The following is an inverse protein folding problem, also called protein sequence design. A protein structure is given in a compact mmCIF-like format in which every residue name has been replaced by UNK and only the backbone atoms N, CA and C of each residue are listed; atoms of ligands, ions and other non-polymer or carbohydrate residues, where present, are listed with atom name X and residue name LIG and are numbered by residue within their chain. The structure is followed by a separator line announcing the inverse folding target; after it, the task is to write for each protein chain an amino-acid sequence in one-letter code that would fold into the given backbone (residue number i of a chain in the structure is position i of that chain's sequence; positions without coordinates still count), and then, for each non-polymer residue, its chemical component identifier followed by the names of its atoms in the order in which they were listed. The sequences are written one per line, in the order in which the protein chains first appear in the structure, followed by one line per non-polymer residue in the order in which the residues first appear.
data_IF_272612678949
#
_entry.id   IF_272612678949
#
_cell.length_a   1.000
_cell.length_b   1.000
_cell.length_c   1.000
_cell.angle_alpha   90.00
_cell.angle_beta   90.00
_cell.angle_gamma   90.00
#
_symmetry.space_group_name_H-M   'P 1'
#
loop_
_entity.id
_entity.type
_entity.pdbx_description
1 polymer ?
#
# COMPACT_ATOMS: atom_id res chain seq x y z
N UNK A 1 -28.37 10.95 -76.44
CA UNK A 1 -27.55 12.10 -76.70
C UNK A 1 -26.47 12.19 -75.99
N UNK A 2 -25.07 12.38 -76.61
CA UNK A 2 -23.98 12.65 -75.75
C UNK A 2 -23.57 12.48 -74.29
N UNK A 3 -22.27 11.46 -74.62
CA UNK A 3 -21.55 11.17 -73.14
C UNK A 3 -20.45 12.37 -73.84
N UNK A 4 -19.95 12.89 -72.30
CA UNK A 4 -18.06 12.51 -71.91
C UNK A 4 -18.18 12.25 -70.73
N UNK A 5 -17.23 11.92 -70.42
CA UNK A 5 -16.25 11.35 -68.97
C UNK A 5 -15.44 12.63 -68.75
N UNK A 6 -14.86 12.29 -67.18
CA UNK A 6 -14.21 13.33 -66.78
C UNK A 6 -13.64 12.72 -65.55
N UNK A 7 -12.11 12.23 -65.66
CA UNK A 7 -11.92 11.17 -64.33
C UNK A 7 -11.11 12.54 -63.27
N UNK A 8 -10.51 12.63 -62.22
CA UNK A 8 -9.63 13.18 -61.56
C UNK A 8 -9.66 12.45 -60.02
N UNK A 9 -8.37 11.76 -60.12
CA UNK A 9 -7.55 11.03 -59.35
C UNK A 9 -7.85 11.75 -57.74
N UNK A 10 -8.17 11.25 -56.42
CA UNK A 10 -7.59 11.57 -55.08
C UNK A 10 -7.49 10.22 -54.17
N UNK A 11 -7.01 10.19 -53.79
CA UNK A 11 -6.83 8.83 -52.83
C UNK A 11 -6.90 9.32 -51.27
N UNK A 12 -7.56 9.30 -50.37
CA UNK A 12 -7.98 9.51 -49.07
C UNK A 12 -8.03 8.47 -48.49
N UNK A 13 -6.82 7.69 -47.93
CA UNK A 13 -6.59 6.99 -46.58
C UNK A 13 -7.66 6.35 -45.76
N UNK A 14 -7.72 5.49 -45.58
CA UNK A 14 -8.02 4.36 -44.35
C UNK A 14 -8.26 5.13 -42.82
N UNK A 15 -9.51 4.40 -42.42
CA UNK A 15 -9.62 4.89 -41.09
C UNK A 15 -10.15 3.70 -40.61
N UNK A 16 -9.30 2.59 -40.07
CA UNK A 16 -9.70 1.25 -39.20
C UNK A 16 -9.77 2.31 -37.95
N UNK A 17 -11.23 1.69 -37.96
CA UNK A 17 -11.60 1.83 -36.31
C UNK A 17 -11.14 0.89 -35.13
N UNK A 18 -10.16 1.77 -34.76
CA UNK A 18 -9.28 0.54 -34.11
C UNK A 18 -9.98 0.81 -32.21
N UNK A 19 -10.95 0.42 -31.84
CA UNK A 19 -11.73 0.49 -30.63
C UNK A 19 -10.32 -0.16 -30.04
N UNK A 20 -9.17 0.85 -29.38
CA UNK A 20 -8.34 0.26 -28.11
C UNK A 20 -9.29 0.31 -27.61
N UNK A 21 -10.06 -0.73 -26.35
CA UNK A 21 -10.30 -1.25 -25.11
C UNK A 21 -9.12 -0.97 -24.35
N UNK A 22 -9.02 -0.50 -23.64
CA UNK A 22 -7.75 0.11 -22.12
C UNK A 22 -8.17 -0.91 -21.27
N UNK A 23 -7.91 -2.44 -21.59
CA UNK A 23 -7.65 -3.70 -20.85
C UNK A 23 -6.90 -3.00 -19.57
N UNK A 24 -8.15 -2.45 -18.47
CA UNK A 24 -7.61 -2.15 -17.03
C UNK A 24 -6.94 -3.37 -17.07
N UNK A 25 -5.37 -4.05 -16.90
CA UNK A 25 -4.91 -4.78 -16.37
C UNK A 25 -5.67 -5.26 -14.55
N UNK A 26 -6.57 -6.19 -14.81
CA UNK A 26 -6.96 -6.52 -13.11
C UNK A 26 -5.72 -6.99 -12.24
N UNK A 27 -5.42 -6.53 -11.36
CA UNK A 27 -4.33 -7.11 -10.52
C UNK A 27 -4.93 -8.07 -9.58
N UNK A 28 -5.02 -9.06 -9.75
CA UNK A 28 -5.36 -10.06 -9.18
C UNK A 28 -4.74 -9.87 -7.55
N UNK A 29 -5.13 -9.33 -6.88
CA UNK A 29 -5.31 -8.78 -5.26
C UNK A 29 -5.60 -10.21 -4.88
N UNK A 30 -4.82 -11.13 -4.53
CA UNK A 30 -4.71 -11.33 -3.59
C UNK A 30 -4.26 -11.29 -2.15
N UNK A 31 -5.50 -10.98 -1.26
CA UNK A 31 -5.24 -10.70 -0.08
C UNK A 31 -4.25 -11.21 0.45
N UNK A 32 -3.10 -10.11 1.80
CA UNK A 32 -2.31 -10.59 2.33
C UNK A 32 -2.54 -11.72 3.35
N UNK A 33 -2.24 -13.18 3.62
CA UNK A 33 -2.82 -13.92 4.30
C UNK A 33 -2.51 -13.65 6.12
N UNK A 34 -2.06 -13.00 6.05
CA UNK A 34 -1.42 -12.80 7.36
C UNK A 34 -1.83 -11.35 7.74
N UNK A 35 -2.35 -10.88 8.91
CA UNK A 35 -2.50 -9.68 9.33
C UNK A 35 -0.96 -9.10 9.94
N UNK A 36 -0.99 -7.80 9.86
CA UNK A 36 0.05 -6.82 9.76
C UNK A 36 0.07 -7.21 10.91
N UNK A 37 -0.51 -6.52 12.29
CA UNK A 37 -0.44 -6.75 13.64
C UNK A 37 -1.14 -8.15 14.10
N UNK A 38 -0.04 -8.80 14.24
CA UNK A 38 0.25 -10.47 14.78
C UNK A 38 -0.94 -10.86 15.83
N UNK A 39 -1.06 -9.86 16.17
CA UNK A 39 -2.36 -10.02 17.75
C UNK A 39 -3.79 -9.59 16.56
N UNK A 40 -3.89 -8.69 15.77
CA UNK A 40 -5.12 -8.59 15.32
C UNK A 40 -6.05 -9.79 15.30
N UNK A 41 -5.95 -10.78 15.56
CA UNK A 41 -7.42 -11.91 15.49
C UNK A 41 -7.30 -12.63 17.03
N UNK A 42 -6.53 -11.87 18.42
CA UNK A 42 -6.97 -11.59 19.56
C UNK A 42 -6.85 -10.35 19.52
N UNK A 43 -7.39 -9.37 18.98
CA UNK A 43 -7.30 -7.66 19.53
C UNK A 43 -8.28 -7.19 20.69
N UNK A 44 -7.62 -6.73 21.90
CA UNK A 44 -7.98 -6.05 22.72
C UNK A 44 -8.00 -4.66 22.95
N UNK A 45 -7.21 -3.79 21.72
CA UNK A 45 -7.35 -2.43 22.61
C UNK A 45 -6.98 -1.53 20.62
N UNK A 46 -7.49 -0.58 20.78
CA UNK A 46 -7.40 0.25 19.62
C UNK A 46 -5.59 0.91 18.82
N UNK A 47 -5.43 -0.17 17.90
CA UNK A 47 -4.43 0.13 16.49
C UNK A 47 -4.73 1.79 16.03
N UNK A 48 -4.04 2.33 16.23
CA UNK A 48 -4.66 4.00 15.53
C UNK A 48 -3.61 4.27 15.03
N UNK A 49 -3.84 5.24 13.90
CA UNK A 49 -2.96 6.26 12.85
C UNK A 49 -2.05 5.58 12.11
N UNK A 50 -2.00 4.50 11.44
CA UNK A 50 -1.16 3.66 10.60
C UNK A 50 -0.81 4.24 9.71
N UNK A 51 0.43 4.67 8.98
CA UNK A 51 1.53 5.03 8.08
C UNK A 51 1.91 3.44 7.22
N UNK A 52 2.05 3.88 6.06
CA UNK A 52 2.94 2.48 5.00
C UNK A 52 3.95 3.21 3.97
N UNK A 53 4.77 2.66 3.98
CA UNK A 53 5.77 2.96 3.15
C UNK A 53 6.53 1.92 2.04
N UNK A 54 6.94 2.11 1.10
CA UNK A 54 7.86 1.13 0.08
C UNK A 54 9.08 1.89 -0.68
N UNK A 55 9.97 0.90 -0.46
CA UNK A 55 11.31 1.90 -1.18
C UNK A 55 11.25 1.20 -2.55
N UNK A 56 9.86 0.92 -3.47
CA UNK A 56 9.47 -0.01 -4.75
C UNK A 56 10.40 -1.14 -5.17
N UNK A 57 11.04 -1.70 -4.29
CA UNK A 57 12.03 -2.70 -4.41
C UNK A 57 11.43 -4.10 -3.62
N UNK A 58 10.59 -4.12 -2.71
CA UNK A 58 10.08 -5.18 -2.26
C UNK A 58 10.28 -4.49 -1.00
N UNK A 59 10.37 -3.92 -0.38
CA UNK A 59 10.54 -3.47 1.03
C UNK A 59 9.67 -2.44 1.07
N UNK A 60 9.12 -2.77 2.19
CA UNK A 60 7.84 -2.03 3.05
C UNK A 60 7.89 -2.04 4.38
N UNK A 61 7.26 -0.35 5.11
CA UNK A 61 7.83 -0.06 6.42
C UNK A 61 6.35 -0.01 6.84
N UNK A 62 5.38 -0.38 7.63
CA UNK A 62 4.33 0.40 8.15
C UNK A 62 4.32 0.67 9.62
N UNK A 63 3.95 1.64 10.13
CA UNK A 63 4.22 2.40 11.56
C UNK A 63 2.77 2.74 12.10
N UNK A 64 2.23 2.64 13.62
CA UNK A 64 1.14 2.84 13.81
C UNK A 64 1.21 2.82 15.70
N UNK A 65 -0.02 3.72 16.22
CA UNK A 65 0.17 3.84 17.62
C UNK A 65 -0.50 2.56 18.41
N UNK A 66 -0.31 1.89 19.28
CA UNK A 66 -1.54 1.14 20.33
C UNK A 66 -1.32 1.77 21.74
N UNK A 67 -2.18 1.40 22.33
CA UNK A 67 -2.19 0.87 23.87
C UNK A 67 -1.95 -0.26 24.16
N UNK A 68 -1.80 -1.16 23.29
CA UNK A 68 -1.44 -2.54 24.03
C UNK A 68 -0.28 -2.98 23.78
N UNK A 69 0.51 -3.99 24.56
CA UNK A 69 1.72 -4.07 25.00
C UNK A 69 1.93 -5.27 24.07
N UNK A 70 2.02 -4.87 22.63
CA UNK A 70 2.73 -5.70 21.68
C UNK A 70 3.71 -6.29 22.07
N UNK A 71 3.96 -7.70 21.26
CA UNK A 71 4.97 -8.80 21.74
C UNK A 71 5.64 -8.65 23.28
N UNK A 72 4.50 -7.72 24.09
CA UNK A 72 5.59 -7.87 25.34
C UNK A 72 6.74 -6.97 25.43
N UNK A 73 7.03 -5.80 24.58
CA UNK A 73 8.20 -4.90 24.80
C UNK A 73 7.38 -3.61 24.79
N UNK A 74 6.07 -2.81 25.46
CA UNK A 74 5.56 -1.93 25.82
C UNK A 74 5.27 -1.51 26.80
N UNK A 75 5.04 -0.44 27.63
CA UNK A 75 4.71 0.20 28.56
C UNK A 75 2.73 0.27 28.72
N UNK A 76 2.33 0.83 29.37
CA UNK A 76 0.70 0.81 29.71
C UNK A 76 0.03 2.15 28.87
N UNK A 77 0.90 3.46 28.16
CA UNK A 77 0.17 4.20 27.22
C UNK A 77 0.72 3.85 26.20
N UNK A 78 0.67 5.27 25.12
CA UNK A 78 1.01 4.75 23.65
C UNK A 78 1.84 4.60 23.43
N UNK A 79 1.99 3.71 22.39
CA UNK A 79 3.80 3.17 21.98
C UNK A 79 3.34 3.06 20.43
N UNK A 80 4.30 4.09 19.86
CA UNK A 80 4.93 3.42 18.12
C UNK A 80 5.08 2.67 17.96
N UNK A 81 4.81 1.72 17.21
CA UNK A 81 5.06 0.13 16.53
C UNK A 81 5.64 0.28 15.41
N UNK A 82 6.20 -0.64 15.00
CA UNK A 82 7.04 -0.72 13.97
C UNK A 82 6.69 -2.15 13.05
N UNK A 83 6.53 -2.59 11.79
CA UNK A 83 6.89 -3.72 11.03
C UNK A 83 7.24 -3.68 10.07
N UNK A 84 7.99 -5.01 9.39
CA UNK A 84 8.42 -4.58 8.15
C UNK A 84 7.88 -5.86 7.28
N UNK A 85 8.25 -5.62 6.03
CA UNK A 85 8.26 -6.68 4.96
C UNK A 85 9.37 -6.34 3.90
N UNK A 86 9.68 -7.60 3.10
CA UNK A 86 10.76 -7.94 2.38
C UNK A 86 10.58 -8.66 1.19
N UNK A 87 8.90 -8.78 1.13
CA UNK A 87 8.54 -9.79 0.24
C UNK A 87 6.97 -8.80 -0.31
N UNK A 88 7.00 -7.57 -0.53
CA UNK A 88 6.05 -6.61 -1.50
C UNK A 88 4.50 -6.65 -0.10
N UNK A 89 4.76 -6.51 0.58
CA UNK A 89 3.87 -7.14 2.29
C UNK A 89 2.61 -8.19 1.64
N UNK A 90 3.54 -9.44 1.10
CA UNK A 90 2.79 -10.40 1.42
C UNK A 90 3.20 -11.38 3.02
N UNK A 91 4.48 -11.19 3.75
CA UNK A 91 4.15 -11.26 5.12
C UNK A 91 5.13 -10.04 5.41
N UNK A 92 4.87 -10.24 6.59
CA UNK A 92 5.19 -8.92 8.04
C UNK A 92 6.07 -9.65 9.03
N UNK A 93 6.60 -8.97 9.39
CA UNK A 93 7.52 -8.87 10.77
C UNK A 93 6.39 -8.96 12.35
N UNK A 94 6.64 -9.42 13.03
CA UNK A 94 6.17 -9.32 14.24
C UNK A 94 5.92 -7.64 14.51
N UNK A 95 5.52 -6.54 15.13
CA UNK A 95 5.43 -5.71 15.90
C UNK A 95 6.78 -5.88 16.64
N UNK A 96 7.03 -4.29 16.46
CA UNK A 96 8.45 -3.68 17.51
C UNK A 96 8.48 -2.49 17.63
N UNK A 97 8.71 -2.38 18.95
CA UNK A 97 8.78 -1.05 19.38
C UNK A 97 9.20 -0.01 18.46
N UNK A 98 9.14 1.38 18.24
CA UNK A 98 9.70 2.01 17.65
C UNK A 98 10.96 3.23 18.07
N UNK A 99 10.69 3.27 19.20
CA UNK A 99 11.50 4.33 20.29
C UNK A 99 11.58 3.60 21.67
N UNK A 100 13.06 3.80 22.22
CA UNK A 100 13.61 3.12 23.61
C UNK A 100 12.52 3.66 24.41
N UNK A 101 12.50 4.63 24.82
CA UNK A 101 11.57 5.20 26.15
C UNK A 101 10.31 4.56 26.56
N UNK A 102 9.28 4.02 25.07
CA UNK A 102 8.01 3.31 25.41
C UNK A 102 8.06 2.13 25.82
N UNK A 103 9.44 1.63 27.04
CA UNK A 103 9.46 1.05 27.94
C UNK A 103 8.91 1.54 29.54
N UNK A 104 9.19 2.78 29.51
CA UNK A 104 9.93 3.53 30.67
C UNK A 104 9.02 4.85 30.50
N UNK A 105 8.45 5.49 29.55
CA UNK A 105 7.85 6.86 30.20
C UNK A 105 6.28 6.15 30.21
N UNK A 106 5.25 7.58 30.02
CA UNK A 106 4.37 7.09 30.44
C UNK A 106 3.22 8.71 29.73
N UNK A 107 4.43 8.97 28.63
CA UNK A 107 3.41 9.83 27.99
C UNK A 107 3.30 9.40 26.10
N UNK A 108 1.78 9.94 25.78
CA UNK A 108 1.36 9.29 24.79
C UNK A 108 2.42 9.72 23.42
N UNK A 109 2.82 8.69 22.93
CA UNK A 109 3.38 8.87 21.53
C UNK A 109 2.38 8.77 20.75
N UNK A 110 2.01 9.41 19.40
CA UNK A 110 1.33 9.33 18.41
C UNK A 110 1.71 9.82 17.11
N UNK A 111 0.69 9.60 16.36
CA UNK A 111 0.64 10.35 14.97
C UNK A 111 2.24 9.83 14.13
N UNK A 112 2.52 8.66 14.36
CA UNK A 112 3.84 8.48 13.48
C UNK A 112 3.71 9.08 11.81
N UNK A 113 4.75 9.51 11.64
CA UNK A 113 4.87 9.39 9.77
C UNK A 113 6.21 8.95 9.56
N UNK A 114 5.86 8.29 8.23
CA UNK A 114 7.12 7.47 7.19
C UNK A 114 6.92 7.85 5.95
N UNK A 115 8.14 8.12 5.24
CA UNK A 115 8.12 8.85 4.01
C UNK A 115 9.39 8.10 3.44
N UNK A 116 9.31 8.01 1.63
CA UNK A 116 10.87 7.81 1.01
C UNK A 116 11.41 9.11 0.86
N UNK A 117 12.43 8.92 0.32
CA UNK A 117 13.39 10.22 0.21
C UNK A 117 13.00 10.38 -1.64
#
# INVERSE_FOLDING_TARGET
MKIPSTHYIISIVLTLMFMATATQAQVTLTPPTTLLNTNGTTDTGPDSDPQVTTDGLGNWVAVWWSYENLGGTAGTDQDIFVATSTDNGSTWSAPALLNTNGTTDSSSDRDPQVTTD
#
